data_IF_490199459112
#
_entry.id   IF_490199459112
#
_cell.length_a   1.000
_cell.length_b   1.000
_cell.length_c   1.000
_cell.angle_alpha   90.00
_cell.angle_beta   90.00
_cell.angle_gamma   90.00
#
_symmetry.space_group_name_H-M   'P 1'
#
loop_
_entity.id
_entity.type
_entity.pdbx_description
1 polymer ?
#
# COMPACT_ATOMS: atom_id res chain seq x y z
N UNK A 1 1.79 19.61 -38.16
CA UNK A 1 1.71 17.94 -38.26
C UNK A 1 2.04 17.06 -39.60
N UNK A 2 2.06 17.85 -40.35
CA UNK A 2 2.58 17.90 -41.71
C UNK A 2 4.17 17.20 -42.20
N UNK A 3 4.64 18.22 -41.37
CA UNK A 3 6.38 17.97 -41.40
C UNK A 3 6.59 17.37 -41.05
N UNK A 4 6.29 16.69 -40.01
CA UNK A 4 6.63 15.60 -38.88
C UNK A 4 6.30 14.36 -39.47
N UNK A 5 5.60 13.90 -40.27
CA UNK A 5 5.29 13.19 -41.45
C UNK A 5 5.90 12.70 -42.42
N UNK A 6 6.78 14.03 -42.90
CA UNK A 6 7.50 13.85 -44.05
C UNK A 6 9.45 13.06 -43.24
N UNK A 7 9.29 13.96 -42.35
CA UNK A 7 10.77 13.49 -41.96
C UNK A 7 10.80 11.96 -40.93
N UNK A 8 9.35 11.71 -40.64
CA UNK A 8 9.33 10.26 -40.44
C UNK A 8 9.42 9.44 -41.64
N UNK A 9 8.30 9.69 -42.86
CA UNK A 9 8.70 8.87 -44.25
C UNK A 9 9.82 8.94 -44.97
N UNK A 10 10.83 10.43 -44.67
CA UNK A 10 12.04 9.85 -44.98
C UNK A 10 13.26 8.94 -44.11
N UNK A 11 13.27 9.01 -42.95
CA UNK A 11 13.78 8.26 -41.83
C UNK A 11 13.18 6.90 -42.19
N UNK A 12 12.04 6.05 -42.28
CA UNK A 12 11.92 4.81 -43.03
C UNK A 12 12.09 4.80 -44.32
N UNK A 13 12.28 5.21 -45.38
CA UNK A 13 13.11 5.46 -46.67
C UNK A 13 14.73 5.41 -46.32
N UNK A 14 15.19 5.76 -45.46
CA UNK A 14 16.63 6.14 -45.42
C UNK A 14 16.96 4.69 -44.92
N UNK A 15 16.65 4.33 -43.91
CA UNK A 15 16.51 2.82 -42.87
C UNK A 15 16.15 1.89 -44.01
N UNK A 16 15.22 1.39 -44.42
CA UNK A 16 14.69 0.64 -45.37
C UNK A 16 15.70 0.55 -47.02
N UNK A 17 16.14 1.64 -47.61
CA UNK A 17 17.18 1.61 -48.70
C UNK A 17 15.46 1.48 -49.85
N UNK A 18 14.84 1.56 -49.59
CA UNK A 18 13.86 0.85 -50.57
C UNK A 18 12.26 2.24 -50.38
N UNK A 19 11.64 2.41 -50.91
CA UNK A 19 10.31 3.17 -51.29
C UNK A 19 9.57 2.04 -50.80
N UNK A 20 9.32 0.89 -51.39
CA UNK A 20 8.41 0.02 -51.48
C UNK A 20 8.20 -0.54 -49.74
N UNK A 21 9.35 -0.68 -49.28
CA UNK A 21 9.79 -1.31 -48.34
C UNK A 21 9.16 -0.54 -47.08
N UNK A 22 9.45 0.90 -47.49
CA UNK A 22 9.37 1.94 -46.71
C UNK A 22 7.87 2.22 -46.41
N UNK A 23 7.18 2.16 -47.35
CA UNK A 23 5.31 1.75 -47.95
C UNK A 23 4.70 0.65 -47.26
N UNK A 24 5.39 -0.70 -46.86
CA UNK A 24 4.78 -1.64 -46.21
C UNK A 24 4.87 -1.39 -44.78
N UNK A 25 6.01 -0.99 -44.27
CA UNK A 25 6.15 -0.47 -42.78
C UNK A 25 5.61 0.81 -42.11
N UNK A 26 5.41 1.67 -43.34
CA UNK A 26 4.64 2.83 -42.81
C UNK A 26 2.72 2.59 -42.88
N UNK A 27 2.21 1.44 -43.88
CA UNK A 27 1.21 1.18 -43.69
C UNK A 27 0.18 1.63 -44.53
N UNK A 28 1.33 2.31 -45.65
CA UNK A 28 0.86 3.28 -46.63
C UNK A 28 1.01 3.06 -48.25
N UNK A 29 0.71 3.61 -49.08
CA UNK A 29 0.81 3.25 -50.63
C UNK A 29 2.47 3.55 -51.26
N UNK A 30 2.94 3.11 -52.05
CA UNK A 30 4.31 3.67 -52.91
C UNK A 30 3.81 4.99 -53.03
N UNK A 31 2.70 4.81 -53.48
CA UNK A 31 3.03 6.61 -54.37
C UNK A 31 2.97 7.78 -53.54
N UNK A 32 2.53 7.71 -52.26
CA UNK A 32 2.46 8.53 -51.11
C UNK A 32 3.38 8.83 -50.80
N UNK A 33 4.56 7.49 -49.87
CA UNK A 33 5.97 7.82 -49.86
C UNK A 33 6.61 9.01 -50.47
N UNK A 34 6.53 8.02 -52.37
CA UNK A 34 7.19 9.17 -53.11
C UNK A 34 6.86 10.16 -53.08
N UNK A 35 5.67 10.47 -52.88
CA UNK A 35 5.04 12.24 -53.21
C UNK A 35 5.29 13.15 -51.66
N UNK A 36 5.37 12.18 -50.10
CA UNK A 36 6.17 12.84 -49.58
C UNK A 36 7.38 12.84 -49.76
N UNK A 37 8.27 12.63 -50.28
CA UNK A 37 10.10 12.48 -50.75
C UNK A 37 9.40 13.41 -51.38
N UNK A 38 9.57 13.53 -52.07
CA UNK A 38 9.13 14.82 -53.25
C UNK A 38 9.18 15.93 -53.49
N UNK A 39 8.07 16.11 -52.01
CA UNK A 39 7.60 17.09 -51.34
C UNK A 39 9.01 17.98 -50.38
N UNK A 40 9.42 16.53 -49.68
CA UNK A 40 10.33 17.10 -48.65
C UNK A 40 12.17 17.56 -49.30
N UNK A 41 12.00 16.73 -50.53
CA UNK A 41 13.36 17.48 -51.25
C UNK A 41 12.75 19.14 -51.91
N UNK A 42 11.93 19.09 -52.06
CA UNK A 42 11.53 20.92 -53.05
C UNK A 42 11.64 21.57 -51.76
N UNK A 43 10.96 21.04 -50.52
CA UNK A 43 11.16 21.56 -49.08
C UNK A 43 12.72 22.09 -48.90
N UNK A 44 13.38 21.19 -48.84
CA UNK A 44 15.23 21.85 -48.54
C UNK A 44 15.51 22.31 -49.55
N UNK A 45 15.40 22.51 -50.76
CA UNK A 45 15.95 22.54 -52.02
C UNK A 45 17.16 21.51 -52.59
N UNK A 46 17.09 20.06 -51.84
CA UNK A 46 18.19 19.46 -52.07
C UNK A 46 17.49 17.66 -52.40
N UNK A 47 18.06 16.85 -53.28
CA UNK A 47 17.47 15.54 -53.27
C UNK A 47 18.23 14.81 -52.40
N UNK A 48 17.37 14.41 -51.96
CA UNK A 48 18.10 12.86 -50.69
C UNK A 48 18.02 11.96 -50.93
N UNK A 49 17.63 11.64 -52.26
CA UNK A 49 17.67 10.00 -52.69
C UNK A 49 17.91 10.18 -54.41
N UNK A 50 18.81 9.03 -54.62
CA UNK A 50 19.19 8.75 -56.16
C UNK A 50 18.32 7.36 -56.76
N UNK A 51 17.30 7.82 -57.27
CA UNK A 51 16.36 6.51 -58.00
C UNK A 51 17.46 5.93 -58.54
N UNK A 52 17.34 4.08 -58.32
CA UNK A 52 17.80 3.48 -59.56
C UNK A 52 16.62 2.15 -59.54
N UNK A 53 17.45 1.01 -60.63
CA UNK A 53 16.58 -0.14 -60.55
C UNK A 53 17.12 -1.19 -59.27
N UNK A 54 17.90 -1.05 -58.65
CA UNK A 54 18.42 -0.85 -57.22
C UNK A 54 17.67 -0.66 -55.74
N UNK A 55 16.74 0.51 -56.31
CA UNK A 55 16.28 1.04 -54.64
C UNK A 55 16.43 2.80 -54.83
N UNK A 56 16.34 2.62 -53.67
CA UNK A 56 16.61 4.37 -53.23
C UNK A 56 17.73 4.37 -52.61
N UNK A 57 19.27 5.10 -53.57
CA UNK A 57 19.91 5.18 -52.72
C UNK A 57 20.46 6.49 -51.58
N UNK A 58 20.68 6.59 -50.56
CA UNK A 58 20.87 8.31 -50.27
C UNK A 58 21.59 9.07 -50.53
N UNK A 59 21.95 10.29 -50.60
CA UNK A 59 22.94 10.97 -50.88
C UNK A 59 23.53 11.78 -49.48
N UNK A 60 24.47 12.31 -49.88
CA UNK A 60 25.34 12.44 -48.12
C UNK A 60 24.46 13.92 -47.88
N UNK A 61 23.91 14.57 -48.00
CA UNK A 61 22.61 15.32 -47.74
C UNK A 61 21.37 14.68 -47.09
N UNK A 62 21.02 13.32 -47.56
CA UNK A 62 20.30 12.35 -46.84
C UNK A 62 20.53 11.75 -45.58
N UNK A 63 21.91 11.81 -45.45
CA UNK A 63 22.76 10.83 -44.33
C UNK A 63 23.15 12.09 -43.06
N UNK A 64 23.31 12.97 -43.38
CA UNK A 64 23.41 14.38 -42.46
C UNK A 64 22.07 14.84 -42.24
N UNK A 65 21.10 14.83 -43.09
CA UNK A 65 20.38 15.05 -42.35
C UNK A 65 19.28 13.88 -41.18
N UNK A 66 19.46 12.69 -42.09
CA UNK A 66 19.46 11.56 -40.96
C UNK A 66 20.05 11.42 -39.83
N UNK A 67 21.48 11.76 -39.11
CA UNK A 67 21.99 11.87 -38.34
C UNK A 67 21.49 12.89 -37.24
N UNK A 68 20.68 14.08 -38.04
CA UNK A 68 20.45 15.01 -36.89
C UNK A 68 18.68 14.74 -36.29
N UNK A 69 18.13 13.69 -37.19
CA UNK A 69 16.56 13.89 -36.87
C UNK A 69 16.35 12.67 -36.52
N UNK A 70 17.18 11.26 -36.61
CA UNK A 70 16.73 10.39 -35.96
C UNK A 70 16.28 10.03 -34.83
N UNK A 71 17.10 10.27 -34.01
CA UNK A 71 17.03 10.73 -32.23
C UNK A 71 15.49 11.28 -31.86
N UNK A 72 15.81 12.65 -32.33
CA UNK A 72 14.67 13.28 -31.86
C UNK A 72 13.18 12.79 -32.95
N UNK A 73 13.17 12.20 -33.78
CA UNK A 73 11.92 11.28 -34.36
C UNK A 73 11.57 10.35 -33.54
N UNK A 74 12.74 9.33 -33.24
CA UNK A 74 12.61 7.94 -32.33
C UNK A 74 12.02 8.45 -31.02
N UNK A 75 12.63 9.79 -30.92
CA UNK A 75 11.65 9.80 -28.97
C UNK A 75 10.80 10.95 -29.36
N UNK A 76 9.95 10.97 -30.42
CA UNK A 76 8.68 11.11 -30.26
C UNK A 76 7.83 10.29 -30.51
N UNK A 77 8.37 9.28 -31.49
CA UNK A 77 7.79 7.85 -31.82
C UNK A 77 7.46 7.28 -30.56
N UNK A 78 8.92 7.18 -29.21
CA UNK A 78 8.62 6.29 -28.31
C UNK A 78 7.39 6.99 -27.51
N UNK A 79 7.01 8.43 -27.30
CA UNK A 79 5.96 8.84 -26.44
C UNK A 79 4.78 8.30 -26.99
N UNK A 80 4.61 8.15 -28.27
CA UNK A 80 3.32 7.89 -28.70
C UNK A 80 2.78 6.00 -28.79
N UNK A 81 4.08 5.10 -29.09
CA UNK A 81 3.99 3.92 -28.95
C UNK A 81 4.64 2.94 -27.37
N UNK A 82 5.30 3.74 -26.68
CA UNK A 82 5.67 3.75 -25.65
C UNK A 82 3.79 3.79 -24.42
N UNK A 83 2.60 2.56 -23.96
CA UNK A 83 1.99 3.21 -23.21
C UNK A 83 2.46 4.57 -22.32
N UNK A 84 2.51 5.51 -22.09
CA UNK A 84 2.79 6.15 -20.82
C UNK A 84 2.56 5.73 -19.76
N UNK A 85 3.57 5.65 -18.81
CA UNK A 85 3.67 4.96 -17.60
C UNK A 85 2.92 5.20 -16.54
N UNK A 86 1.65 4.57 -16.53
CA UNK A 86 0.26 5.01 -15.82
C UNK A 86 0.74 5.75 -14.75
N UNK A 87 0.47 6.63 -14.09
CA UNK A 87 1.21 7.33 -13.32
C UNK A 87 0.38 6.48 -12.00
N UNK A 88 1.13 5.78 -11.12
CA UNK A 88 0.64 4.85 -10.27
C UNK A 88 -0.53 5.28 -9.64
N UNK A 89 -1.87 4.61 -9.18
CA UNK A 89 -2.87 4.81 -8.85
C UNK A 89 -2.46 4.69 -7.45
N UNK A 90 -2.36 6.58 -6.43
CA UNK A 90 -2.09 6.03 -4.66
C UNK A 90 -3.12 6.03 -4.16
N UNK A 91 -3.44 5.01 -3.23
CA UNK A 91 -4.13 4.32 -2.23
C UNK A 91 -3.55 5.03 -1.13
N UNK A 92 -4.37 5.70 0.17
CA UNK A 92 -3.91 6.33 1.08
C UNK A 92 -4.61 5.19 2.35
N UNK A 93 -4.07 4.62 2.98
CA UNK A 93 -4.58 3.81 4.10
C UNK A 93 -3.83 4.20 5.67
N UNK A 94 -5.03 4.25 6.33
CA UNK A 94 -4.61 4.55 7.45
C UNK A 94 -4.96 3.52 8.52
N UNK A 95 -3.99 3.53 9.55
CA UNK A 95 -4.36 2.23 10.87
C UNK A 95 -3.46 2.14 11.86
N UNK A 96 -3.24 1.42 12.96
CA UNK A 96 -2.26 1.24 14.15
C UNK A 96 -1.14 0.51 13.17
N UNK A 97 0.10 1.10 14.23
CA UNK A 97 1.23 0.68 13.49
C UNK A 97 1.91 -0.63 13.47
N UNK A 98 1.44 -1.34 14.75
CA UNK A 98 1.59 -2.74 14.80
C UNK A 98 0.74 -3.35 13.33
N UNK A 99 -0.55 -3.36 13.48
CA UNK A 99 -1.10 -3.90 11.79
C UNK A 99 -1.05 -3.82 10.74
N UNK A 100 -0.38 -2.30 10.99
CA UNK A 100 0.13 -1.73 9.01
C UNK A 100 1.31 -2.79 8.60
N UNK A 101 2.28 -2.25 9.70
CA UNK A 101 3.68 -3.56 9.33
C UNK A 101 3.67 -4.67 9.91
N UNK A 102 2.75 -5.35 10.15
CA UNK A 102 3.08 -6.78 10.74
C UNK A 102 1.81 -7.82 9.28
N UNK A 103 1.16 -6.89 8.92
CA UNK A 103 -0.60 -7.58 8.27
C UNK A 103 -0.48 -6.79 6.89
N UNK A 104 -0.97 -5.39 7.42
CA UNK A 104 -1.20 -4.98 5.87
C UNK A 104 -0.11 -4.50 4.92
N UNK A 105 1.12 -4.45 5.14
CA UNK A 105 1.85 -3.94 4.38
C UNK A 105 3.00 -5.57 3.56
N UNK A 106 2.56 -6.76 4.26
CA UNK A 106 2.74 -7.62 3.33
C UNK A 106 2.14 -8.29 2.64
N UNK A 107 0.81 -7.93 3.16
CA UNK A 107 -0.42 -8.03 2.44
C UNK A 107 -0.75 -7.18 0.60
N UNK A 108 0.04 -6.25 1.20
CA UNK A 108 -0.68 -5.14 -0.25
C UNK A 108 0.72 -5.13 -1.37
N UNK A 109 1.76 -5.62 -0.81
CA UNK A 109 3.58 -5.27 -1.20
C UNK A 109 3.33 -5.65 -2.76
N UNK A 110 2.43 -6.92 -3.32
CA UNK A 110 2.60 -7.33 -4.63
C UNK A 110 1.72 -6.18 -5.32
N UNK A 111 0.75 -5.36 -4.92
CA UNK A 111 0.23 -4.55 -5.77
C UNK A 111 0.77 -3.08 -6.08
N UNK A 112 2.28 -2.98 -5.20
CA UNK A 112 3.05 -2.13 -6.07
C UNK A 112 3.50 -2.54 -7.31
N UNK A 113 3.70 -3.44 -7.80
CA UNK A 113 4.65 -4.04 -8.95
C UNK A 113 3.46 -4.24 -10.25
N UNK A 114 2.08 -3.67 -9.50
CA UNK A 114 1.16 -3.75 -10.33
C UNK A 114 0.13 -2.26 -10.34
N UNK A 115 1.14 -1.46 -10.00
CA UNK A 115 0.82 0.15 -10.18
C UNK A 115 0.13 0.55 -9.48
N UNK A 116 0.23 0.74 -8.89
CA UNK A 116 -0.39 0.89 -7.26
C UNK A 116 0.66 1.82 -6.39
N UNK A 117 0.36 2.92 -6.33
CA UNK A 117 1.39 3.51 -4.87
C UNK A 117 0.55 3.38 -3.59
N UNK A 118 1.12 3.22 -2.78
CA UNK A 118 0.12 2.74 -1.32
C UNK A 118 1.24 3.85 -0.44
N UNK A 119 0.14 4.29 0.31
CA UNK A 119 0.88 5.75 1.27
C UNK A 119 -0.07 5.50 2.88
N UNK A 120 0.79 5.37 3.62
CA UNK A 120 0.61 4.92 5.13
C UNK A 120 0.77 6.11 5.82
N UNK A 121 -0.67 6.27 6.68
CA UNK A 121 -0.76 6.91 7.68
C UNK A 121 -1.07 6.47 9.07
N UNK A 122 -0.07 6.43 10.09
CA UNK A 122 -0.44 5.70 11.40
C UNK A 122 -0.52 6.85 12.70
N UNK A 123 -1.58 6.05 12.74
CA UNK A 123 -2.79 6.66 14.46
C UNK A 123 -3.64 6.03 15.16
N UNK A 124 -4.29 6.85 15.33
CA UNK A 124 -5.06 6.59 16.57
C UNK A 124 -6.54 6.13 15.93
N UNK A 125 -6.76 5.05 15.59
CA UNK A 125 -8.29 4.69 15.12
C UNK A 125 -9.69 5.49 14.97
N UNK A 126 -9.90 6.18 15.70
CA UNK A 126 -10.47 7.39 16.23
C UNK A 126 -10.54 8.54 15.18
N UNK A 127 -9.00 9.12 15.24
CA UNK A 127 -8.68 10.19 14.37
C UNK A 127 -8.44 9.70 13.14
N UNK A 128 -7.98 8.67 12.24
CA UNK A 128 -8.32 8.29 11.11
C UNK A 128 -9.51 8.17 10.92
N UNK A 129 -10.70 7.60 11.51
CA UNK A 129 -12.27 7.25 11.42
C UNK A 129 -12.33 8.87 10.75
N UNK A 130 -12.24 9.99 11.56
CA UNK A 130 -12.71 11.52 11.29
C UNK A 130 -11.94 11.62 10.03
N UNK A 131 -10.41 11.63 9.62
CA UNK A 131 -10.00 12.15 9.06
C UNK A 131 -10.63 11.30 7.57
N UNK A 132 -11.10 10.28 7.41
CA UNK A 132 -11.60 9.14 6.03
C UNK A 132 -12.86 9.93 6.41
N UNK A 133 -13.90 10.24 7.43
CA UNK A 133 -15.21 11.08 7.22
C UNK A 133 -14.99 12.30 6.43
N UNK A 134 -14.10 12.87 6.82
CA UNK A 134 -13.87 14.71 6.70
C UNK A 134 -13.67 14.91 5.22
N UNK A 135 -13.55 13.89 4.14
CA UNK A 135 -13.87 13.68 2.93
C UNK A 135 -15.47 13.60 2.17
N UNK A 136 -16.21 14.83 2.55
CA UNK A 136 -17.33 14.65 2.10
C UNK A 136 -17.62 13.83 0.75
N UNK A 137 -18.78 13.42 1.15
CA UNK A 137 -19.29 12.42 -0.25
C UNK A 137 -19.32 13.00 -1.85
N UNK A 138 -19.32 14.19 -1.95
CA UNK A 138 -19.03 15.11 -3.42
C UNK A 138 -18.21 15.32 -3.74
N UNK A 139 -16.95 14.90 -3.31
CA UNK A 139 -15.23 14.69 -3.89
C UNK A 139 -14.88 16.45 -4.01
N UNK A 140 -15.41 17.41 -3.99
CA UNK A 140 -15.40 18.71 -4.17
C UNK A 140 -14.38 19.42 -3.72
N UNK A 141 -13.65 19.28 -2.48
CA UNK A 141 -12.35 19.37 -1.83
C UNK A 141 -10.74 19.05 -2.71
N UNK A 142 -10.21 20.15 -3.02
CA UNK A 142 -9.18 20.11 -4.35
C UNK A 142 -8.02 19.24 -3.00
N UNK A 143 -8.30 18.62 -2.39
CA UNK A 143 -7.17 18.34 -1.25
C UNK A 143 -7.10 16.67 -1.67
N UNK A 144 -6.59 16.67 -2.54
CA UNK A 144 -5.72 15.21 -2.45
C UNK A 144 -5.53 14.37 -1.14
N UNK A 145 -5.65 15.02 -0.19
CA UNK A 145 -5.17 14.50 1.30
C UNK A 145 -6.08 13.38 2.30
N UNK A 146 -6.88 13.15 1.34
CA UNK A 146 -8.20 12.17 2.77
C UNK A 146 -7.29 10.69 2.25
N UNK A 147 -7.88 10.02 3.37
CA UNK A 147 -7.68 8.52 3.62
C UNK A 147 -8.50 7.87 2.65
N UNK A 148 -7.97 6.93 2.13
CA UNK A 148 -8.94 6.02 1.10
C UNK A 148 -10.13 4.84 1.80
N UNK A 149 -8.65 4.26 2.58
CA UNK A 149 -9.30 3.22 3.71
C UNK A 149 -8.40 3.31 5.11
N UNK A 150 -9.13 2.93 6.03
CA UNK A 150 -8.25 2.25 7.67
C UNK A 150 -9.27 1.19 7.80
N UNK A 151 -7.68 1.07 8.15
CA UNK A 151 -7.73 -0.38 9.07
C UNK A 151 -7.86 -0.11 10.24
N UNK A 152 -9.60 -0.46 11.24
CA UNK A 152 -9.32 -0.34 12.64
C UNK A 152 -10.07 -1.35 13.40
N UNK A 153 -9.34 -0.78 14.75
CA UNK A 153 -9.32 -1.51 16.27
C UNK A 153 -10.75 -1.26 16.58
N UNK A 154 -11.63 -0.21 16.55
CA UNK A 154 -12.71 -0.19 16.55
C UNK A 154 -14.13 0.28 15.63
N UNK A 155 -15.06 0.23 15.95
CA UNK A 155 -16.61 0.50 14.67
C UNK A 155 -17.49 1.42 15.91
N UNK A 156 -17.11 3.02 15.67
CA UNK A 156 -17.56 3.87 15.51
C UNK A 156 -18.37 4.35 14.83
N UNK A 157 -20.08 4.03 14.65
CA UNK A 157 -20.91 4.50 14.03
C UNK A 157 -21.11 5.82 13.27
N UNK A 158 -20.30 6.16 12.04
CA UNK A 158 -20.01 7.52 11.27
C UNK A 158 -20.66 7.77 10.30
N UNK A 159 -21.47 8.62 9.99
CA UNK A 159 -22.18 9.33 8.71
C UNK A 159 -21.12 9.16 7.62
N UNK A 160 -21.51 8.22 6.71
CA UNK A 160 -20.39 8.16 5.17
C UNK A 160 -19.66 7.28 5.30
N UNK A 161 -19.29 6.26 6.53
CA UNK A 161 -18.43 5.35 6.23
C UNK A 161 -19.23 3.85 6.96
N UNK A 162 -18.91 2.85 6.05
CA UNK A 162 -19.38 1.30 5.83
C UNK A 162 -17.95 0.65 6.86
N UNK A 163 -18.35 -0.32 7.18
CA UNK A 163 -17.36 -1.04 7.95
C UNK A 163 -17.95 -2.51 7.45
N UNK A 164 -16.40 -2.30 7.55
CA UNK A 164 -16.60 -4.52 6.95
C UNK A 164 -15.44 -5.41 8.17
N UNK A 165 -16.27 -6.74 8.31
CA UNK A 165 -15.04 -7.13 9.42
C UNK A 165 -14.02 -7.69 8.89
N UNK A 166 -12.80 -8.36 9.04
CA UNK A 166 -11.72 -8.14 8.67
C UNK A 166 -11.41 -9.55 9.35
N UNK A 167 -11.04 -9.77 10.36
CA UNK A 167 -10.51 -10.58 11.05
C UNK A 167 -10.61 -9.96 12.56
N UNK A 168 -10.84 -11.37 13.88
CA UNK A 168 -11.05 -11.05 15.21
C UNK A 168 -9.33 -11.38 15.78
N UNK A 169 -9.07 -11.03 16.44
CA UNK A 169 -7.78 -10.56 16.95
C UNK A 169 -7.80 -11.22 18.90
N UNK A 170 -7.02 -12.36 19.25
CA UNK A 170 -7.27 -12.95 20.32
C UNK A 170 -6.05 -12.01 20.73
N UNK A 171 -6.67 -11.78 22.28
CA UNK A 171 -5.39 -11.07 23.60
C UNK A 171 -5.13 -11.62 24.48
N UNK A 172 -3.58 -11.76 24.48
CA UNK A 172 -2.51 -12.91 25.81
C UNK A 172 -2.29 -11.80 26.51
N UNK A 173 -2.32 -12.29 28.14
CA UNK A 173 -1.63 -11.53 29.23
C UNK A 173 -0.47 -11.62 29.12
N UNK A 174 0.80 -10.93 29.16
CA UNK A 174 1.84 -11.17 28.81
C UNK A 174 3.34 -10.63 29.48
N UNK A 175 4.27 -11.40 30.42
CA UNK A 175 5.24 -10.44 30.97
C UNK A 175 6.48 -11.12 30.91
N UNK A 176 7.29 -10.51 31.06
CA UNK A 176 9.18 -10.97 31.01
C UNK A 176 9.11 -11.99 32.14
N UNK A 177 9.99 -13.35 32.02
CA UNK A 177 10.33 -14.48 32.91
C UNK A 177 10.39 -14.08 34.25
N UNK A 178 11.04 -12.81 34.44
CA UNK A 178 11.65 -12.22 35.82
C UNK A 178 10.30 -12.30 36.95
N UNK A 179 9.02 -11.66 36.00
CA UNK A 179 7.91 -11.11 36.45
C UNK A 179 7.33 -12.22 36.97
N UNK A 180 7.14 -12.98 36.18
CA UNK A 180 5.87 -14.31 35.57
C UNK A 180 6.66 -15.22 37.14
N UNK A 181 8.02 -15.39 37.19
CA UNK A 181 8.50 -15.93 38.47
C UNK A 181 7.73 -15.68 39.90
N UNK A 182 7.57 -14.12 39.84
CA UNK A 182 7.32 -13.72 41.17
C UNK A 182 5.48 -14.21 41.26
N UNK A 183 5.10 -14.70 40.79
CA UNK A 183 3.46 -15.17 40.82
C UNK A 183 3.21 -16.18 41.52
N UNK A 184 2.36 -16.35 42.48
CA UNK A 184 1.84 -17.44 43.18
C UNK A 184 1.28 -18.13 42.76
N UNK A 185 1.59 -19.06 41.81
CA UNK A 185 0.81 -19.89 40.90
C UNK A 185 -0.78 -21.04 41.70
N UNK A 186 -0.96 -21.37 43.27
CA UNK A 186 -1.72 -21.34 43.80
C UNK A 186 -2.57 -20.21 44.04
N UNK A 187 -2.64 -19.05 44.27
CA UNK A 187 -3.24 -18.30 44.31
C UNK A 187 -3.71 -17.98 42.85
N UNK A 188 -3.20 -17.69 41.86
CA UNK A 188 -3.29 -17.51 40.27
C UNK A 188 -4.04 -18.47 39.77
N UNK A 189 -4.63 -19.66 40.25
CA UNK A 189 -5.59 -20.62 40.09
C UNK A 189 -6.88 -20.09 41.04
N UNK A 190 -7.24 -19.63 41.76
CA UNK A 190 -8.32 -19.33 42.58
C UNK A 190 -8.56 -17.91 42.67
N UNK A 191 -7.77 -16.91 42.68
CA UNK A 191 -7.81 -15.70 42.53
C UNK A 191 -6.62 -14.58 41.72
N UNK A 192 -6.85 -14.52 40.53
CA UNK A 192 -5.94 -14.48 39.49
C UNK A 192 -5.59 -12.89 39.43
N UNK A 193 -6.73 -12.00 40.11
CA UNK A 193 -6.60 -10.68 40.24
C UNK A 193 -5.57 -10.75 41.21
N UNK A 194 -6.14 -11.51 42.15
CA UNK A 194 -5.21 -10.85 43.50
C UNK A 194 -3.22 -11.35 43.38
N UNK A 195 -3.76 -12.46 42.91
CA UNK A 195 -2.08 -13.15 42.47
C UNK A 195 -1.18 -11.83 41.11
N UNK A 196 -2.28 -10.95 40.35
CA UNK A 196 -1.53 -10.54 39.50
C UNK A 196 -1.53 -8.85 40.14
N UNK A 197 -1.79 -8.87 41.24
CA UNK A 197 -2.02 -6.87 41.53
C UNK A 197 -0.65 -6.10 42.23
N UNK A 198 0.19 -7.07 42.13
CA UNK A 198 1.21 -6.24 42.51
C UNK A 198 2.30 -6.45 41.04
N UNK A 199 2.17 -6.73 40.17
CA UNK A 199 2.84 -6.87 39.02
C UNK A 199 2.54 -5.41 38.51
N UNK A 200 3.24 -4.43 37.97
CA UNK A 200 3.21 -3.28 37.28
C UNK A 200 2.41 -3.28 36.24
N UNK A 201 1.62 -2.68 35.04
CA UNK A 201 1.63 -2.25 33.76
C UNK A 201 2.14 -1.58 32.83
N UNK A 202 2.02 -2.16 31.69
CA UNK A 202 2.54 -1.45 30.59
C UNK A 202 1.10 -0.70 29.76
N UNK A 203 1.38 0.35 29.82
CA UNK A 203 -0.30 0.63 29.32
C UNK A 203 -0.36 1.63 27.82
N UNK A 204 -1.27 1.31 27.01
CA UNK A 204 -1.32 2.13 25.95
C UNK A 204 -1.93 3.34 25.67
N UNK A 205 -2.77 3.78 27.14
CA UNK A 205 -3.23 5.07 27.54
C UNK A 205 -3.59 5.03 28.92
N UNK A 206 -3.98 6.55 29.55
CA UNK A 206 -4.11 6.25 30.87
C UNK A 206 -5.43 5.51 31.68
N UNK A 207 -6.31 5.64 30.38
CA UNK A 207 -7.52 4.30 31.24
C UNK A 207 -7.48 3.55 30.40
N UNK A 208 -6.52 2.51 30.45
CA UNK A 208 -5.84 1.19 30.65
C UNK A 208 -7.10 0.62 29.39
N UNK A 209 -7.30 0.79 28.35
CA UNK A 209 -8.40 0.83 27.04
C UNK A 209 -8.46 -0.90 26.56
N UNK A 210 -6.65 -1.33 26.60
CA UNK A 210 -6.56 -2.43 26.29
C UNK A 210 -6.48 -3.81 27.51
N UNK A 211 -5.89 -3.51 28.61
CA UNK A 211 -6.06 -3.86 29.75
C UNK A 211 -6.96 -3.90 30.75
N UNK A 212 -7.61 -2.81 30.21
CA UNK A 212 -8.86 -2.65 31.26
C UNK A 212 -9.99 -3.39 30.35
N UNK A 213 -10.20 -4.25 29.24
CA UNK A 213 -10.84 -4.65 28.09
C UNK A 213 -10.69 -6.11 28.69
N UNK A 214 -9.33 -7.05 28.76
CA UNK A 214 -8.69 -8.08 29.64
C UNK A 214 -9.47 -8.05 30.85
N UNK A 215 -9.39 -6.97 31.32
CA UNK A 215 -9.34 -7.32 33.25
C UNK A 215 -10.98 -7.68 33.40
N UNK A 216 -11.82 -6.85 32.53
CA UNK A 216 -13.23 -6.86 32.62
C UNK A 216 -14.12 -8.23 31.76
N UNK A 217 -13.15 -8.62 30.92
CA UNK A 217 -13.72 -9.96 30.05
C UNK A 217 -13.43 -10.94 31.06
N UNK A 218 -12.13 -10.85 31.44
CA UNK A 218 -11.85 -12.20 32.70
C UNK A 218 -12.25 -12.58 33.83
N UNK A 219 -11.56 -11.06 34.60
CA UNK A 219 -12.05 -11.37 35.60
C UNK A 219 -13.25 -10.32 36.41
N UNK A 220 -14.30 -9.44 35.66
CA UNK A 220 -15.13 -8.66 35.67
C UNK A 220 -15.08 -7.11 35.92
N UNK A 221 -14.11 -6.88 36.49
CA UNK A 221 -13.79 -5.35 37.18
C UNK A 221 -12.35 -4.51 36.69
N UNK A 222 -11.89 -3.52 36.97
CA UNK A 222 -10.76 -2.85 36.48
C UNK A 222 -9.75 -3.37 37.36
N UNK A 223 -8.24 -3.17 36.10
CA UNK A 223 -6.85 -3.44 37.55
C UNK A 223 -6.96 -2.80 38.26
N UNK A 224 -6.26 -2.56 39.45
CA UNK A 224 -5.93 -1.57 40.55
C UNK A 224 -4.43 -1.93 40.54
N UNK A 225 -3.44 -2.57 39.43
CA UNK A 225 -2.55 -2.56 39.32
C UNK A 225 -1.65 -1.14 39.38
N UNK A 226 -0.31 -0.83 40.18
CA UNK A 226 0.39 0.29 39.50
C UNK A 226 0.63 0.59 37.95
N UNK A 227 0.64 1.55 37.54
CA UNK A 227 0.89 1.63 35.76
C UNK A 227 2.25 2.54 36.04
N UNK A 228 3.54 1.74 35.06
CA UNK A 228 4.69 1.87 35.51
C UNK A 228 5.21 2.52 34.26
N UNK A 229 4.25 2.21 32.69
CA UNK A 229 4.69 2.89 31.42
C UNK A 229 3.31 3.00 30.77
N UNK A 230 3.31 4.46 29.74
CA UNK A 230 2.12 4.59 28.94
C UNK A 230 2.94 5.20 27.35
N UNK A 231 2.69 3.67 27.01
CA UNK A 231 2.76 4.53 25.02
C UNK A 231 2.13 3.83 24.12
N UNK A 232 1.42 4.69 23.20
CA UNK A 232 0.70 4.66 22.42
C UNK A 232 0.90 3.73 21.14
N UNK A 233 1.37 2.67 21.52
CA UNK A 233 2.20 1.58 20.20
C UNK A 233 2.36 0.40 21.06
N UNK A 234 1.68 -0.83 20.39
CA UNK A 234 1.84 -2.13 21.07
C UNK A 234 2.86 -2.57 20.70
N UNK A 235 3.95 -2.10 19.97
CA UNK A 235 4.83 -3.23 19.84
C UNK A 235 5.63 -1.98 20.51
N UNK A 236 5.75 -0.88 21.08
CA UNK A 236 6.54 -0.13 22.28
C UNK A 236 6.41 -0.67 23.27
N UNK A 237 4.63 -1.15 23.48
CA UNK A 237 4.11 -1.87 25.14
C UNK A 237 5.28 -3.49 24.96
N UNK A 238 4.98 -4.37 23.90
CA UNK A 238 6.17 -5.41 23.81
C UNK A 238 7.19 -5.31 23.99
N UNK A 239 8.07 -4.26 23.95
CA UNK A 239 9.24 -3.90 23.87
C UNK A 239 9.55 -3.71 25.46
N UNK A 240 8.33 -2.69 25.96
CA UNK A 240 8.66 -2.49 27.69
C UNK A 240 8.35 -3.86 28.22
N UNK A 241 7.67 -4.41 27.76
CA UNK A 241 7.41 -6.13 28.68
C UNK A 241 8.43 -7.13 28.62
N UNK A 242 9.07 -7.01 27.45
CA UNK A 242 10.20 -7.77 27.34
C UNK A 242 11.80 -7.24 28.00
N UNK A 243 11.73 -5.59 28.07
CA UNK A 243 12.66 -5.63 28.62
C UNK A 243 12.40 -5.56 30.62
N UNK A 244 10.93 -6.16 31.01
CA UNK A 244 10.62 -6.06 32.23
C UNK A 244 10.11 -5.10 33.28
N UNK A 245 9.88 -4.09 32.29
CA UNK A 245 8.98 -2.84 32.56
C UNK A 245 7.72 -2.86 33.19
N UNK A 246 6.74 -4.34 33.27
CA UNK A 246 5.62 -4.68 33.60
C UNK A 246 5.16 -5.51 32.93
N UNK A 247 3.95 -5.54 33.04
CA UNK A 247 2.74 -6.63 32.03
C UNK A 247 2.00 -6.05 31.28
N UNK A 248 1.16 -6.68 30.58
CA UNK A 248 0.03 -6.00 29.51
C UNK A 248 -0.31 -7.22 28.72
N UNK A 249 -1.86 -7.19 28.39
CA UNK A 249 -2.62 -7.66 26.95
C UNK A 249 -2.28 -6.95 25.59
N UNK A 250 -1.84 -8.02 25.09
CA UNK A 250 -1.43 -7.88 23.57
C UNK A 250 -2.02 -9.04 22.61
N UNK A 251 -2.55 -8.60 21.71
CA UNK A 251 -2.93 -9.26 20.69
C UNK A 251 -1.48 -10.61 20.73
N UNK A 252 -2.21 -11.30 20.62
CA UNK A 252 -1.73 -12.95 20.21
C UNK A 252 -0.40 -13.05 18.82
N UNK A 253 -0.84 -12.61 17.78
CA UNK A 253 0.43 -12.12 16.11
C UNK A 253 1.54 -11.09 16.39
N UNK A 254 1.09 -10.31 18.14
CA UNK A 254 2.47 -9.44 17.64
C UNK A 254 2.86 -10.30 19.23
N UNK A 255 2.46 -10.96 20.26
CA UNK A 255 3.40 -11.41 21.62
C UNK A 255 3.63 -12.87 21.09
N UNK A 256 3.20 -13.55 19.97
CA UNK A 256 3.73 -15.25 20.16
C UNK A 256 4.90 -14.85 19.48
N UNK A 257 5.60 -14.23 18.72
CA UNK A 257 7.62 -14.12 18.33
C UNK A 257 8.16 -14.49 19.63
N UNK A 258 7.76 -13.50 20.73
CA UNK A 258 8.92 -13.55 21.89
C UNK A 258 8.24 -14.05 22.72
N UNK A 259 6.95 -14.93 22.65
CA UNK A 259 6.35 -16.14 23.52
C UNK A 259 7.16 -17.05 23.05
N UNK A 260 7.34 -17.26 21.49
CA UNK A 260 8.27 -18.67 21.20
C UNK A 260 9.82 -18.37 21.42
N UNK A 261 10.38 -17.29 21.64
CA UNK A 261 11.80 -17.20 21.98
C UNK A 261 12.27 -17.32 23.50
N UNK A 262 10.79 -17.21 24.36
CA UNK A 262 10.90 -17.21 25.67
C UNK A 262 11.22 -15.99 26.35
N UNK A 263 11.22 -15.02 25.62
CA UNK A 263 11.45 -13.50 26.08
C UNK A 263 9.94 -12.85 27.01
N UNK A 264 9.09 -13.27 26.65
CA UNK A 264 7.79 -13.20 27.62
C UNK A 264 7.47 -14.60 27.82
N UNK A 265 6.58 -14.36 28.91
CA UNK A 265 5.59 -15.83 29.21
C UNK A 265 4.04 -14.87 29.06
N UNK A 266 3.57 -16.15 28.95
CA UNK A 266 1.77 -15.77 29.31
C UNK A 266 1.41 -16.27 30.59
N UNK A 267 1.05 -15.08 31.49
CA UNK A 267 0.82 -15.08 32.76
C UNK A 267 -0.69 -15.87 33.20
N UNK A 268 -1.44 -15.46 32.43
CA UNK A 268 -3.01 -16.21 32.56
C UNK A 268 -3.83 -16.81 31.19
N UNK A 269 -3.98 -18.29 31.45
CA UNK A 269 -4.58 -18.63 30.29
C UNK A 269 -5.99 -18.89 30.54
N UNK A 270 -6.92 -17.93 30.19
CA UNK A 270 -8.59 -18.05 30.29
C UNK A 270 -8.95 -19.07 28.88
N UNK A 271 -10.10 -19.98 29.89
CA UNK A 271 -11.02 -20.79 28.83
C UNK A 271 -11.55 -19.82 27.51
N UNK A 272 -11.88 -18.93 27.47
CA UNK A 272 -12.10 -18.35 26.00
C UNK A 272 -11.37 -16.40 26.66
N UNK A 273 -10.42 -16.62 25.52
CA UNK A 273 -9.59 -15.42 25.06
C UNK A 273 -10.65 -14.41 24.62
N UNK A 274 -10.21 -12.73 25.44
CA UNK A 274 -10.75 -11.93 25.01
C UNK A 274 -10.46 -11.54 23.29
N UNK A 275 -11.47 -11.18 22.88
CA UNK A 275 -11.26 -10.93 21.11
C UNK A 275 -11.46 -9.60 20.84
N UNK A 276 -10.93 -8.90 19.68
CA UNK A 276 -11.45 -7.39 19.25
C UNK A 276 -11.44 -8.19 17.91
N UNK A 277 -12.36 -7.08 17.37
CA UNK A 277 -12.47 -7.30 15.72
C UNK A 277 -11.77 -5.90 15.05
N UNK A 278 -10.81 -6.46 14.23
CA UNK A 278 -10.05 -5.64 12.77
C UNK A 278 -11.23 -5.81 12.22
N UNK A 279 -11.48 -3.99 11.88
CA UNK A 279 -12.26 -3.87 10.59
C UNK A 279 -11.40 -2.84 9.52
N UNK A 280 -12.55 -3.28 8.52
CA UNK A 280 -11.42 -2.48 7.40
C UNK A 280 -13.42 -1.20 7.38
N UNK A 281 -13.00 0.33 6.94
CA UNK A 281 -13.48 1.52 6.78
C UNK A 281 -13.31 1.78 5.72
N UNK A 282 -14.33 2.19 5.19
CA UNK A 282 -14.29 3.01 3.91
C UNK A 282 -15.16 3.58 3.60
N UNK A 283 -15.25 4.91 2.48
CA UNK A 283 -16.08 6.05 2.51
C UNK A 283 -17.60 5.19 2.17
N UNK A 284 -19.01 5.21 2.14
CA UNK A 284 -20.55 5.06 1.98
C UNK A 284 -20.80 5.64 0.78
N UNK A 285 -21.71 5.12 0.63
CA UNK A 285 -22.21 6.23 -0.74
C UNK A 285 -21.58 5.86 -2.62
N UNK A 286 -19.99 6.12 -2.56
CA UNK A 286 -19.64 6.07 -4.08
C UNK A 286 -18.40 4.81 -3.97
N UNK A 287 -18.51 3.69 -5.17
CA UNK A 287 -18.10 2.79 -5.21
C UNK A 287 -16.32 3.34 -5.34
N UNK A 288 -15.80 2.73 -4.69
CA UNK A 288 -13.81 2.90 -4.61
C UNK A 288 -13.44 2.75 -6.36
N UNK A 289 -12.60 3.74 -6.37
CA UNK A 289 -11.72 3.60 -7.52
C UNK A 289 -11.12 2.47 -7.51
N UNK A 290 -10.67 1.90 -9.02
CA UNK A 290 -9.93 0.34 -9.20
C UNK A 290 -8.95 0.31 -8.26
N UNK A 291 -7.95 1.30 -7.75
CA UNK A 291 -6.82 0.52 -7.30
C UNK A 291 -6.97 0.40 -5.80
N UNK A 292 -8.30 0.87 -5.15
CA UNK A 292 -8.81 1.29 -3.68
C UNK A 292 -9.24 -0.28 -3.87
N UNK A 293 -10.34 -0.59 -4.80
CA UNK A 293 -11.20 -1.97 -4.80
C UNK A 293 -10.17 -2.90 -5.00
N UNK A 294 -8.84 -2.93 -5.37
CA UNK A 294 -7.83 -3.89 -5.23
C UNK A 294 -7.14 -4.07 -4.08
N UNK A 295 -6.70 -2.78 -2.99
CA UNK A 295 -6.59 -2.84 -2.31
C UNK A 295 -7.35 -3.63 -1.03
N UNK A 296 -9.06 -3.16 -0.78
CA UNK A 296 -9.81 -4.02 -0.31
C UNK A 296 -9.63 -5.26 -0.38
N UNK A 297 -9.85 -5.76 -1.60
CA UNK A 297 -9.59 -6.85 -2.17
C UNK A 297 -9.14 -7.81 -1.37
N UNK A 298 -7.68 -7.80 -1.97
CA UNK A 298 -6.14 -8.08 -1.45
C UNK A 298 -6.15 -7.82 0.09
N UNK A 299 -6.57 -7.00 0.85
CA UNK A 299 -6.47 -6.92 2.68
C UNK A 299 -8.01 -7.93 2.62
N UNK A 300 -8.65 -8.25 2.31
CA UNK A 300 -10.07 -9.10 2.28
C UNK A 300 -9.64 -10.80 2.51
N UNK A 301 -9.31 -10.94 0.98
CA UNK A 301 -8.29 -12.13 0.60
C UNK A 301 -6.84 -12.55 1.84
N UNK A 302 -6.03 -11.96 1.98
CA UNK A 302 -5.48 -11.97 2.89
C UNK A 302 -6.00 -12.27 4.47
N UNK A 303 -6.74 -11.62 4.92
CA UNK A 303 -7.39 -11.20 6.21
C UNK A 303 -7.82 -13.16 6.59
N UNK A 304 -8.27 -14.13 5.47
CA UNK A 304 -8.84 -15.40 5.16
C UNK A 304 -7.73 -16.46 5.91
N UNK A 305 -6.77 -15.73 5.32
CA UNK A 305 -5.45 -16.71 5.99
C UNK A 305 -4.71 -15.64 7.08
N UNK A 306 -4.96 -15.41 7.85
CA UNK A 306 -5.16 -14.43 9.34
C UNK A 306 -5.45 -15.53 10.31
N UNK A 307 -4.85 -16.09 10.61
CA UNK A 307 -5.82 -17.33 11.45
C UNK A 307 -6.13 -16.38 12.57
N UNK A 308 -7.36 -16.82 13.21
CA UNK A 308 -7.94 -15.85 14.64
C UNK A 308 -6.76 -15.51 15.48
N UNK A 309 -6.38 -14.62 15.12
CA UNK A 309 -5.24 -14.32 15.93
C UNK A 309 -5.25 -13.68 17.56
#
# INVERSE_FOLDING_TARGET
MQELDLLRTFLEVHRAGSITAAAARLGVSQPSVSERITRLEAELGTPLFVRSARGAAPTAEADRLAARIADPVDRLRAVWTQPTPAVPETVRIGGASDVIATRVIPALAPLTTQGVRLEFELGLATDLLARLGAGGPDGEGLDSDGLDVVVSSVRTPMRGIRYRGLVDEEFVLVGAPSLARTIDRERLAHDAPAALLHLPLVAYDPDLSIVRRYWRSQFGHRPANPIAVIVPDLRGILAAVVAGAGVSALPRYLADPAIGTGSVEVLHRPDEAPINTLHLAIKDGRPPGAATARVIDALVEAARGWDSL
#
